data_IF_282257506154
#
_entry.id   IF_282257506154
#
_cell.length_a   1.000
_cell.length_b   1.000
_cell.length_c   1.000
_cell.angle_alpha   90.00
_cell.angle_beta   90.00
_cell.angle_gamma   90.00
#
_symmetry.space_group_name_H-M   'P 1'
#
loop_
_entity.id
_entity.type
_entity.pdbx_description
1 polymer ?
#
# COMPACT_ATOMS: atom_id res chain seq x y z
N UNK A 1 -15.87 22.96 -14.44
CA UNK A 1 -15.00 22.47 -13.58
C UNK A 1 -15.42 21.32 -12.42
N UNK A 2 -14.12 20.55 -12.98
CA UNK A 2 -14.46 19.35 -12.03
C UNK A 2 -15.04 19.30 -10.46
N UNK A 3 -16.10 19.10 -9.62
CA UNK A 3 -16.50 18.92 -8.60
C UNK A 3 -15.42 18.17 -7.41
N UNK A 4 -14.84 17.19 -8.26
CA UNK A 4 -14.26 16.51 -7.22
C UNK A 4 -12.53 16.86 -7.35
N UNK A 5 -11.49 17.47 -8.01
CA UNK A 5 -10.35 17.65 -8.24
C UNK A 5 -9.70 18.20 -7.46
N UNK A 6 -10.18 18.65 -6.06
CA UNK A 6 -9.22 18.36 -4.73
C UNK A 6 -9.19 17.13 -4.20
N UNK A 7 -9.80 16.01 -3.88
CA UNK A 7 -9.77 15.02 -3.75
C UNK A 7 -8.39 14.44 -4.65
N UNK A 8 -8.77 14.34 -5.94
CA UNK A 8 -7.50 13.71 -6.69
C UNK A 8 -6.14 14.28 -6.06
N UNK A 9 -6.05 15.54 -5.90
CA UNK A 9 -4.76 16.21 -5.75
C UNK A 9 -4.86 15.48 -3.89
N UNK A 10 -5.52 15.57 -2.67
CA UNK A 10 -5.43 14.56 -1.83
C UNK A 10 -5.05 13.57 -1.62
N UNK A 11 -5.58 12.90 -2.85
CA UNK A 11 -5.02 10.86 -3.59
C UNK A 11 -3.71 11.31 -3.45
N UNK A 12 -3.23 11.98 -4.82
CA UNK A 12 -1.61 12.28 -4.97
C UNK A 12 -0.69 12.45 -4.02
N UNK A 13 -0.81 13.29 -2.99
CA UNK A 13 -0.38 13.49 -1.90
C UNK A 13 -0.10 12.21 -1.48
N UNK A 14 -1.82 11.92 -1.00
CA UNK A 14 -1.73 10.60 -0.17
C UNK A 14 -0.60 9.38 -0.70
N UNK A 15 -0.75 9.18 -1.99
CA UNK A 15 0.09 8.04 -2.64
C UNK A 15 1.81 8.43 -2.82
N UNK A 16 1.94 9.77 -2.92
CA UNK A 16 3.07 9.74 -2.30
C UNK A 16 4.04 10.13 -1.33
N UNK A 17 3.18 10.50 0.20
CA UNK A 17 3.64 10.05 1.46
C UNK A 17 3.60 8.47 1.80
N UNK A 18 2.46 8.07 1.33
CA UNK A 18 1.92 6.65 2.31
C UNK A 18 2.40 5.71 1.22
N UNK A 19 2.00 5.51 -0.12
CA UNK A 19 2.57 4.87 -1.05
C UNK A 19 4.44 4.60 -1.18
N UNK A 20 4.77 5.68 -1.18
CA UNK A 20 6.52 5.99 -1.06
C UNK A 20 7.02 5.85 -0.22
N UNK A 21 6.22 5.98 1.21
CA UNK A 21 6.07 5.75 2.85
C UNK A 21 6.81 4.27 2.89
N UNK A 22 5.58 3.99 2.43
CA UNK A 22 5.78 1.80 2.55
C UNK A 22 6.46 1.67 1.75
N UNK A 23 7.07 1.79 0.76
CA UNK A 23 8.02 1.14 0.11
C UNK A 23 9.08 1.72 0.68
N UNK A 24 9.80 2.48 0.75
CA UNK A 24 11.06 3.04 1.89
C UNK A 24 11.25 2.35 3.08
N UNK A 25 9.95 2.20 3.79
CA UNK A 25 9.62 1.36 5.37
C UNK A 25 10.46 -0.40 4.77
N UNK A 26 9.66 -0.77 3.58
CA UNK A 26 9.99 -2.36 3.80
C UNK A 26 11.22 -1.89 3.47
N UNK A 27 11.95 -1.36 2.58
CA UNK A 27 13.19 -1.61 2.39
C UNK A 27 14.50 -1.59 3.13
N UNK A 28 13.86 -1.49 4.67
CA UNK A 28 14.89 -0.74 5.78
C UNK A 28 15.15 -2.45 6.58
N UNK A 29 16.49 -2.33 7.07
CA UNK A 29 16.70 -3.75 7.73
C UNK A 29 15.98 -3.79 9.12
N UNK A 30 15.73 -2.93 10.14
CA UNK A 30 14.97 -2.82 10.98
C UNK A 30 13.72 -3.28 11.26
N UNK A 31 13.48 -3.75 12.55
CA UNK A 31 12.88 -4.56 12.73
C UNK A 31 11.04 -3.73 12.47
N UNK A 32 11.05 -2.19 12.26
CA UNK A 32 10.17 -1.58 12.81
C UNK A 32 9.59 -1.86 10.84
N UNK A 33 10.62 -2.33 9.49
CA UNK A 33 10.39 -2.20 8.71
C UNK A 33 8.90 -2.74 8.59
N UNK A 34 8.32 -3.71 9.15
CA UNK A 34 7.05 -4.53 8.79
C UNK A 34 5.67 -3.21 9.09
N UNK A 35 6.21 -2.38 9.50
CA UNK A 35 5.06 -1.55 9.62
C UNK A 35 4.42 -0.59 7.95
N UNK A 36 5.66 -0.79 7.27
CA UNK A 36 5.79 -0.60 5.98
C UNK A 36 4.50 -1.45 5.11
N UNK A 37 4.11 -2.40 5.56
CA UNK A 37 3.28 -2.94 4.68
C UNK A 37 1.59 -2.39 5.29
N UNK A 38 1.40 -2.19 6.45
CA UNK A 38 0.45 -1.32 7.00
C UNK A 38 0.00 -0.15 6.68
N UNK A 39 1.31 0.51 6.29
CA UNK A 39 1.39 2.09 5.23
C UNK A 39 1.02 1.82 3.79
N UNK A 40 1.75 0.87 3.25
CA UNK A 40 1.46 0.31 2.17
C UNK A 40 -0.42 0.14 1.89
N UNK A 41 -1.06 -0.50 2.57
CA UNK A 41 -2.15 -0.94 2.77
C UNK A 41 -2.81 0.03 3.20
N UNK A 42 -2.59 1.03 3.92
CA UNK A 42 -3.65 2.54 4.25
C UNK A 42 -3.77 3.53 2.97
N UNK A 43 -2.65 3.41 2.42
CA UNK A 43 -2.30 4.04 0.65
C UNK A 43 -3.17 3.40 -0.64
N UNK A 44 -4.09 2.33 0.04
CA UNK A 44 -4.67 1.57 -1.33
C UNK A 44 -6.36 2.07 -1.73
N UNK A 45 -6.76 2.63 -0.96
CA UNK A 45 -7.61 3.76 -1.03
C UNK A 45 -7.54 4.67 -2.34
N UNK A 46 -6.18 5.13 -2.12
CA UNK A 46 -6.00 6.26 -2.86
C UNK A 46 -5.48 6.36 -4.05
N UNK A 47 -4.70 5.01 -4.39
CA UNK A 47 -4.15 4.16 -5.42
C UNK A 47 -5.63 4.21 -5.97
N UNK A 48 -6.54 3.09 -5.63
CA UNK A 48 -8.01 2.49 -6.29
C UNK A 48 -8.85 3.99 -6.92
N UNK A 49 -8.72 5.17 -5.89
CA UNK A 49 -9.57 6.49 -6.47
C UNK A 49 -8.89 6.90 -7.35
N UNK A 50 -7.42 7.08 -7.88
CA UNK A 50 -6.88 8.03 -8.70
C UNK A 50 -6.96 6.76 -10.00
N UNK A 51 -6.35 5.89 -10.04
CA UNK A 51 -6.95 4.68 -10.94
C UNK A 51 -8.53 4.82 -11.62
N UNK A 52 -9.08 4.86 -10.89
CA UNK A 52 -10.81 4.73 -11.08
C UNK A 52 -10.57 6.02 -11.86
N UNK A 53 -10.77 7.29 -11.36
CA UNK A 53 -10.84 8.50 -11.95
C UNK A 53 -10.13 8.75 -13.10
N UNK A 54 -9.02 8.07 -13.65
CA UNK A 54 -8.51 8.29 -14.97
C UNK A 54 -7.98 7.18 -15.65
N UNK A 55 -9.42 6.20 -15.55
CA UNK A 55 -9.40 5.06 -16.59
C UNK A 55 -8.62 4.23 -16.56
N UNK A 56 -7.76 3.63 -15.84
CA UNK A 56 -6.65 3.45 -16.41
C UNK A 56 -7.01 1.53 -15.64
N UNK A 57 -7.51 1.37 -16.26
CA UNK A 57 -8.03 -0.17 -15.77
C UNK A 57 -6.86 -1.26 -15.90
N UNK A 58 -6.03 -1.13 -16.14
CA UNK A 58 -4.59 -1.99 -15.80
C UNK A 58 -4.41 -1.67 -14.13
N UNK A 59 -3.89 -0.09 -14.00
CA UNK A 59 -3.64 0.41 -12.47
C UNK A 59 -4.55 0.02 -11.61
N UNK A 60 -5.98 0.13 -11.88
CA UNK A 60 -6.70 -0.66 -10.82
C UNK A 60 -7.08 -1.69 -10.52
N UNK A 61 -6.57 -2.72 -11.67
CA UNK A 61 -6.66 -4.12 -11.29
C UNK A 61 -5.89 -4.37 -10.68
N UNK A 62 -3.97 -3.86 -10.83
CA UNK A 62 -3.01 -3.36 -9.58
C UNK A 62 -3.09 -3.50 -8.64
N UNK A 63 -3.89 -2.73 -8.48
CA UNK A 63 -4.55 -1.73 -6.72
C UNK A 63 -5.34 -3.15 -6.42
N UNK A 64 -5.95 -4.33 -6.97
CA UNK A 64 -6.28 -5.34 -6.21
C UNK A 64 -4.85 -6.37 -5.66
N UNK A 65 -4.43 -6.32 -6.53
CA UNK A 65 -2.88 -6.81 -6.48
C UNK A 65 -2.12 -6.51 -5.10
N UNK A 66 -1.83 -5.34 -5.19
CA UNK A 66 -0.92 -4.67 -3.94
C UNK A 66 -1.99 -4.98 -2.88
N UNK A 67 -3.11 -4.89 -2.67
CA UNK A 67 -3.96 -4.90 -1.23
C UNK A 67 -3.79 -6.11 -1.14
N UNK A 68 -3.82 -7.07 -1.89
CA UNK A 68 -3.53 -8.37 -1.69
C UNK A 68 -2.05 -8.73 -0.96
N UNK A 69 -1.08 -8.71 -2.20
CA UNK A 69 0.44 -8.12 -1.36
C UNK A 69 0.51 -7.60 0.24
N UNK A 70 0.32 -6.72 0.05
CA UNK A 70 0.02 -5.80 1.36
C UNK A 70 -0.44 -6.35 2.56
N UNK A 71 -1.76 -7.06 2.19
CA UNK A 71 -2.41 -8.06 3.12
C UNK A 71 -1.37 -9.03 3.73
N UNK A 72 -1.04 -9.64 2.86
CA UNK A 72 -0.23 -10.87 2.75
C UNK A 72 1.18 -10.66 3.62
N UNK A 73 1.83 -9.39 3.59
CA UNK A 73 3.18 -9.18 4.27
C UNK A 73 2.63 -8.37 5.68
N UNK A 74 1.21 -7.89 6.01
CA UNK A 74 0.68 -8.10 7.12
C UNK A 74 0.79 -8.76 8.46
N UNK A 75 0.23 -9.94 7.03
CA UNK A 75 -0.39 -11.73 8.18
C UNK A 75 1.25 -12.32 7.96
N UNK A 76 2.14 -12.41 6.98
CA UNK A 76 3.71 -12.64 7.21
C UNK A 76 4.42 -12.09 8.84
N UNK A 77 4.24 -10.91 9.12
CA UNK A 77 5.50 -10.25 9.81
C UNK A 77 4.22 -10.11 11.20
N UNK A 78 3.39 -10.20 11.44
CA UNK A 78 2.09 -9.73 12.80
C UNK A 78 1.71 -11.16 13.33
N UNK A 79 0.99 -11.82 12.41
CA UNK A 79 0.00 -13.04 12.70
C UNK A 79 0.82 -14.42 12.49
N UNK A 80 1.57 -14.48 11.58
CA UNK A 80 2.47 -15.61 11.18
C UNK A 80 3.45 -16.47 12.69
N UNK A 81 3.14 -17.01 13.49
CA UNK A 81 3.74 -17.52 14.54
C UNK A 81 5.09 -18.09 13.84
N UNK A 82 6.36 -17.66 14.31
CA UNK A 82 7.94 -17.65 13.92
C UNK A 82 7.92 -19.47 13.88
N UNK A 83 8.41 -19.98 12.69
CA UNK A 83 8.91 -21.43 12.05
C UNK A 83 9.56 -21.93 13.67
N UNK A 84 9.77 -23.18 14.15
CA UNK A 84 10.93 -23.07 14.80
C UNK A 84 11.58 -23.80 13.87
N UNK A 85 12.94 -23.52 14.20
CA UNK A 85 14.25 -23.58 13.49
C UNK A 85 14.59 -24.97 13.49
N UNK A 86 14.48 -25.94 12.32
CA UNK A 86 14.84 -27.18 12.70
C UNK A 86 15.89 -27.43 13.49
N UNK A 87 16.41 -28.16 14.49
CA UNK A 87 17.58 -29.08 15.79
C UNK A 87 18.72 -28.97 14.52
#
# INVERSE_FOLDING_TARGET
MDPWGWLDQVAQVAIVLLGGGSIWLIGRKESWMRWGYIVGLISQPFWFWAAWRAEQWGLFLLCFWYLYSWSQGIWNYWFKPACPKPD
#
